data_IF_541059323892
#
_entry.id   IF_541059323892
#
_cell.length_a   1.000
_cell.length_b   1.000
_cell.length_c   1.000
_cell.angle_alpha   90.00
_cell.angle_beta   90.00
_cell.angle_gamma   90.00
#
_symmetry.space_group_name_H-M   'P 1'
#
loop_
_entity.id
_entity.type
_entity.pdbx_description
1 polymer ?
#
# COMPACT_ATOMS: atom_id res chain seq x y z
N UNK A 1 13.80 10.54 -14.99
CA UNK A 1 13.79 12.14 -14.18
C UNK A 1 13.50 11.69 -12.94
N UNK A 2 14.28 12.48 -12.05
CA UNK A 2 13.34 12.32 -10.42
C UNK A 2 12.29 13.58 -10.94
N UNK A 3 11.03 13.06 -10.40
CA UNK A 3 9.95 13.52 -10.34
C UNK A 3 9.64 14.50 -8.53
N UNK A 4 9.75 15.62 -9.14
CA UNK A 4 9.78 16.49 -7.83
C UNK A 4 7.96 16.54 -7.22
N UNK A 5 7.86 15.96 -6.99
CA UNK A 5 6.56 15.63 -6.98
C UNK A 5 5.76 14.99 -5.82
N UNK A 6 5.37 15.25 -4.50
CA UNK A 6 4.91 14.39 -3.48
C UNK A 6 3.50 13.12 -4.45
N UNK A 7 4.30 12.18 -3.93
CA UNK A 7 3.17 11.02 -4.38
C UNK A 7 1.67 10.65 -3.75
N UNK A 8 1.20 11.57 -2.22
CA UNK A 8 -0.07 11.97 -2.15
C UNK A 8 -0.86 12.57 -3.37
N UNK A 9 -0.27 13.49 -3.74
CA UNK A 9 -0.47 14.66 -4.65
C UNK A 9 -0.65 13.99 -5.84
N UNK A 10 -0.07 13.24 -6.20
CA UNK A 10 -0.41 12.32 -7.42
C UNK A 10 -1.68 11.42 -7.82
N UNK A 11 -1.98 11.12 -6.71
CA UNK A 11 -3.20 10.17 -6.36
C UNK A 11 -4.32 11.60 -6.16
N UNK A 12 -4.15 12.46 -5.34
CA UNK A 12 -5.03 13.21 -5.32
C UNK A 12 -5.97 14.29 -7.09
N UNK A 13 -4.76 14.00 -7.35
CA UNK A 13 -4.67 14.43 -9.36
C UNK A 13 -5.38 13.63 -9.72
N UNK A 14 -5.21 12.26 -9.56
CA UNK A 14 -6.31 11.15 -10.55
C UNK A 14 -7.57 11.52 -9.84
N UNK A 15 -7.37 11.14 -8.73
CA UNK A 15 -8.84 11.17 -8.03
C UNK A 15 -9.35 12.78 -8.70
N UNK A 16 -9.32 14.02 -8.86
CA UNK A 16 -9.47 15.08 -9.52
C UNK A 16 -9.79 14.75 -10.69
N UNK A 17 -9.16 14.13 -11.40
CA UNK A 17 -8.86 14.74 -12.73
C UNK A 17 -10.61 13.44 -13.48
N UNK A 18 -10.42 12.54 -12.85
CA UNK A 18 -12.25 11.51 -12.88
C UNK A 18 -12.96 12.82 -12.22
N UNK A 19 -13.50 13.21 -10.90
CA UNK A 19 -13.99 14.23 -10.61
C UNK A 19 -14.81 14.86 -11.86
N UNK A 20 -13.62 15.72 -12.16
CA UNK A 20 -14.16 16.71 -13.44
C UNK A 20 -14.79 16.06 -13.89
N UNK A 21 -14.66 14.57 -14.78
CA UNK A 21 -15.28 13.90 -15.73
C UNK A 21 -16.60 13.04 -14.94
N UNK A 22 -16.79 13.27 -14.29
CA UNK A 22 -18.16 12.16 -13.26
C UNK A 22 -18.77 12.96 -12.21
N UNK A 23 -19.46 13.94 -12.27
CA UNK A 23 -20.12 14.02 -11.05
C UNK A 23 -20.82 13.51 -9.88
N UNK A 24 -20.69 12.06 -10.26
CA UNK A 24 -20.98 11.14 -9.19
C UNK A 24 -20.08 10.91 -8.48
N UNK A 25 -18.68 11.41 -8.45
CA UNK A 25 -17.66 11.22 -7.50
C UNK A 25 -17.77 11.98 -6.16
N UNK A 26 -17.99 11.91 -5.28
CA UNK A 26 -18.02 12.34 -4.16
C UNK A 26 -16.36 11.93 -3.41
N UNK A 27 -16.06 13.08 -2.96
CA UNK A 27 -15.04 13.06 -1.79
C UNK A 27 -14.97 13.23 -0.53
N UNK A 28 -14.79 12.43 0.54
CA UNK A 28 -15.39 13.22 1.35
C UNK A 28 -13.83 13.26 2.58
N UNK A 29 -13.07 14.38 3.72
CA UNK A 29 -11.94 14.13 4.29
C UNK A 29 -13.08 14.53 5.37
N UNK A 30 -11.68 13.92 6.67
CA UNK A 30 -11.66 13.88 8.46
C UNK A 30 -11.41 15.11 8.50
N UNK A 31 -11.30 15.90 8.26
CA UNK A 31 -10.04 17.35 8.67
C UNK A 31 -9.05 17.47 7.82
N UNK A 32 -8.61 16.72 7.51
CA UNK A 32 -7.59 16.14 6.49
C UNK A 32 -7.06 16.95 5.33
N UNK A 33 -5.30 17.71 5.41
CA UNK A 33 -5.38 18.78 4.13
C UNK A 33 -4.47 18.59 3.17
N UNK A 34 -4.37 18.59 1.91
CA UNK A 34 -3.34 18.31 1.35
C UNK A 34 -3.27 19.56 0.41
N UNK A 35 -2.45 20.08 -0.56
CA UNK A 35 -2.14 20.99 -1.18
C UNK A 35 -2.95 21.00 -2.36
N UNK A 36 -2.75 19.11 -2.89
CA UNK A 36 -3.83 19.13 -4.54
C UNK A 36 -5.21 19.15 -3.93
N UNK A 37 -5.64 19.12 -2.83
CA UNK A 37 -7.22 18.87 -2.34
C UNK A 37 -7.70 20.91 -2.35
N UNK A 38 -6.90 21.42 -1.79
CA UNK A 38 -7.49 22.70 -2.13
C UNK A 38 -8.17 23.13 -3.59
N UNK A 39 -7.23 22.69 -4.73
CA UNK A 39 -8.33 22.53 -6.12
C UNK A 39 -9.65 22.09 -6.08
N UNK A 40 -9.64 20.74 -5.51
CA UNK A 40 -11.23 20.11 -5.51
C UNK A 40 -12.11 20.97 -4.67
N UNK A 41 -11.68 21.57 -3.43
CA UNK A 41 -12.56 22.34 -2.25
C UNK A 41 -13.43 23.39 -3.57
N UNK A 42 -12.19 24.33 -4.16
CA UNK A 42 -12.38 25.65 -4.75
C UNK A 42 -13.28 25.37 -6.18
N UNK A 43 -12.74 24.35 -7.03
CA UNK A 43 -13.45 23.50 -8.48
C UNK A 43 -14.12 23.13 -8.74
N UNK A 44 -14.33 21.88 -7.27
CA UNK A 44 -15.65 20.73 -7.35
C UNK A 44 -16.14 20.83 -5.83
N UNK A 45 -16.98 21.72 -5.29
CA UNK A 45 -17.06 22.50 -4.20
C UNK A 45 -18.73 21.49 -3.84
N UNK A 46 -19.38 21.26 -4.91
CA UNK A 46 -20.07 20.10 -4.43
C UNK A 46 -20.16 18.44 -4.48
N UNK A 47 -18.53 18.26 -5.11
CA UNK A 47 -18.15 16.90 -4.65
C UNK A 47 -17.13 16.93 -3.92
N UNK A 48 -16.72 18.01 -2.68
CA UNK A 48 -15.98 17.93 -1.89
C UNK A 48 -16.69 18.38 -0.20
N UNK A 49 -16.39 17.34 0.15
CA UNK A 49 -17.16 17.87 1.86
C UNK A 49 -15.90 16.80 2.44
N UNK A 50 -15.59 18.36 3.56
CA UNK A 50 -15.06 17.86 5.58
C UNK A 50 -15.93 17.97 5.99
N UNK A 51 -15.84 16.30 7.08
CA UNK A 51 -16.94 16.31 7.59
C UNK A 51 -16.27 16.48 9.43
N UNK A 52 -15.19 17.00 9.54
CA UNK A 52 -14.31 17.13 10.55
C UNK A 52 -13.44 15.94 11.57
N UNK A 53 -13.36 15.72 12.32
CA UNK A 53 -12.59 14.75 12.90
C UNK A 53 -13.88 13.70 13.13
N UNK A 54 -14.43 12.94 12.08
CA UNK A 54 -15.74 11.85 12.83
C UNK A 54 -15.35 10.89 11.74
N UNK A 55 -14.09 10.22 11.97
CA UNK A 55 -13.92 9.17 11.18
C UNK A 55 -15.27 8.01 10.91
N UNK A 56 -15.44 7.60 12.32
CA UNK A 56 -16.43 6.71 12.13
C UNK A 56 -17.98 7.24 11.58
N UNK A 57 -18.53 8.41 11.31
CA UNK A 57 -19.53 8.83 10.93
C UNK A 57 -19.54 9.09 9.67
N UNK A 58 -17.98 9.73 9.13
CA UNK A 58 -17.47 9.53 7.89
C UNK A 58 -17.67 8.19 6.83
N UNK A 59 -17.56 7.42 7.71
CA UNK A 59 -18.26 5.98 6.65
C UNK A 59 -19.33 5.52 6.52
N UNK A 60 -20.01 5.75 7.67
CA UNK A 60 -21.89 5.62 7.18
C UNK A 60 -22.42 6.78 6.49
N UNK A 61 -21.76 8.02 6.67
CA UNK A 61 -22.18 9.11 5.53
C UNK A 61 -21.91 8.48 3.68
N UNK A 62 -20.02 8.22 3.84
CA UNK A 62 -19.80 7.27 2.76
C UNK A 62 -20.69 5.84 2.29
N UNK A 63 -21.20 5.22 2.67
CA UNK A 63 -22.11 4.24 2.49
C UNK A 63 -23.36 4.41 2.28
N UNK A 64 -24.16 5.67 2.98
CA UNK A 64 -25.43 6.02 2.06
C UNK A 64 -25.22 7.02 1.05
N UNK A 65 -23.99 7.87 0.75
CA UNK A 65 -23.89 8.04 -0.48
C UNK A 65 -23.51 6.96 -1.53
N UNK A 66 -22.88 6.17 -1.47
CA UNK A 66 -22.89 4.58 -2.23
C UNK A 66 -24.04 4.16 -2.31
N UNK A 67 -24.91 3.87 -1.57
CA UNK A 67 -26.22 3.42 -1.82
C UNK A 67 -27.02 4.40 -2.97
N UNK A 68 -26.93 5.00 -2.76
CA UNK A 68 -27.39 6.59 -3.82
C UNK A 68 -26.26 6.49 -5.28
N UNK A 69 -25.67 5.48 -5.65
CA UNK A 69 -25.20 5.28 -7.01
C UNK A 69 -23.66 6.23 -7.15
N UNK A 70 -23.12 6.46 -5.64
CA UNK A 70 -22.37 8.00 -5.63
C UNK A 70 -20.81 6.96 -5.89
N UNK A 71 -19.89 7.36 -6.64
CA UNK A 71 -18.62 6.66 -6.22
C UNK A 71 -17.57 7.90 -5.08
N UNK A 72 -17.67 7.05 -3.64
CA UNK A 72 -16.97 7.48 -3.02
C UNK A 72 -15.54 7.63 -2.66
N UNK A 73 -14.72 8.76 -2.29
CA UNK A 73 -13.81 8.77 -1.52
C UNK A 73 -13.42 9.40 -0.28
N UNK A 74 -12.80 8.30 0.38
CA UNK A 74 -12.49 8.94 1.83
C UNK A 74 -11.24 8.52 2.29
N UNK A 75 -10.86 10.11 3.16
CA UNK A 75 -9.76 10.61 3.06
C UNK A 75 -9.40 11.16 4.48
N UNK A 76 -8.17 10.24 5.31
CA UNK A 76 -7.46 10.31 6.64
C UNK A 76 -6.60 9.58 6.78
N UNK A 77 -5.95 9.59 7.77
CA UNK A 77 -4.04 8.85 8.50
C UNK A 77 -5.04 7.55 8.65
N UNK A 78 -3.59 6.76 8.32
CA UNK A 78 -4.05 5.19 8.59
C UNK A 78 -4.94 4.39 9.36
N UNK A 79 -4.10 4.83 10.85
CA UNK A 79 -5.03 4.43 12.04
C UNK A 79 -6.43 4.45 11.88
N UNK A 80 -6.64 5.95 11.63
CA UNK A 80 -7.91 6.19 12.01
C UNK A 80 -9.26 5.65 10.78
N UNK A 81 -8.72 5.76 10.06
CA UNK A 81 -9.03 5.02 8.39
C UNK A 81 -9.05 3.01 8.74
N UNK A 82 -8.64 2.75 9.43
CA UNK A 82 -8.99 1.50 9.31
C UNK A 82 -9.17 1.14 11.18
N UNK A 83 -8.54 0.77 12.17
CA UNK A 83 -8.95 0.43 13.37
C UNK A 83 -10.26 1.35 13.83
N UNK A 84 -10.17 2.58 13.92
CA UNK A 84 -11.04 3.41 14.49
C UNK A 84 -12.51 3.13 14.03
N UNK A 85 -12.67 2.64 12.82
CA UNK A 85 -13.60 2.77 11.95
C UNK A 85 -13.89 1.39 11.29
N UNK A 86 -13.30 0.34 11.87
CA UNK A 86 -13.45 -0.84 11.96
C UNK A 86 -14.81 -1.87 11.63
N UNK A 87 -15.46 -1.64 12.56
CA UNK A 87 -17.21 -2.02 12.27
C UNK A 87 -17.44 -1.40 11.25
N UNK A 88 -17.82 0.13 11.10
CA UNK A 88 -18.57 0.66 9.87
C UNK A 88 -17.83 0.29 8.75
N UNK A 89 -16.39 0.07 8.47
CA UNK A 89 -15.99 -0.76 7.27
C UNK A 89 -16.28 -2.15 7.08
N UNK A 90 -16.58 -2.55 8.08
CA UNK A 90 -16.65 -4.37 8.10
C UNK A 90 -18.55 -4.27 7.56
N UNK A 91 -19.23 -3.85 8.59
CA UNK A 91 -20.74 -4.34 8.08
C UNK A 91 -21.28 -2.77 7.10
N UNK A 92 -21.12 -1.88 7.27
CA UNK A 92 -22.04 -0.54 6.34
C UNK A 92 -20.84 -0.68 4.83
N UNK A 93 -19.75 -0.76 4.96
CA UNK A 93 -19.08 -0.81 3.65
C UNK A 93 -18.66 -2.55 2.66
N UNK A 94 -18.23 -3.73 3.24
CA UNK A 94 -17.58 -4.36 2.99
C UNK A 94 -19.00 -5.24 2.88
N UNK A 95 -20.09 -5.51 3.69
CA UNK A 95 -21.00 -6.62 3.94
C UNK A 95 -21.76 -6.05 2.96
N UNK A 96 -22.05 -5.19 2.51
CA UNK A 96 -23.07 -4.18 1.73
C UNK A 96 -22.64 -4.22 -0.17
N UNK A 97 -20.98 -4.40 -0.07
CA UNK A 97 -20.18 -4.40 -1.16
C UNK A 97 -20.72 -2.83 -1.67
N UNK A 98 -20.03 -1.38 -0.54
CA UNK A 98 -20.58 -0.17 -1.13
C UNK A 98 -19.30 0.51 -2.03
N UNK A 99 -19.66 0.85 -3.16
CA UNK A 99 -18.24 1.38 -3.83
C UNK A 99 -17.82 2.71 -2.78
N UNK A 100 -16.77 2.44 -1.80
CA UNK A 100 -15.96 3.29 -1.09
C UNK A 100 -14.59 2.95 -1.44
N UNK A 101 -13.83 3.76 -1.79
CA UNK A 101 -12.31 4.13 -1.62
C UNK A 101 -12.11 4.78 -0.84
N UNK A 102 -11.52 4.03 0.07
CA UNK A 102 -11.04 4.54 1.39
C UNK A 102 -9.30 4.65 0.80
N UNK A 103 -8.58 6.15 1.29
CA UNK A 103 -7.76 6.93 1.19
C UNK A 103 -7.06 6.59 2.55
N UNK A 104 -6.27 5.43 2.60
CA UNK A 104 -5.27 5.03 3.60
C UNK A 104 -3.81 6.15 4.15
N UNK A 105 -3.89 7.17 4.73
CA UNK A 105 -2.36 7.87 4.28
C UNK A 105 -1.66 7.71 5.71
N UNK A 106 -0.32 7.71 5.40
CA UNK A 106 1.12 7.22 6.01
C UNK A 106 1.08 5.49 6.47
N UNK A 107 0.91 5.26 5.13
CA UNK A 107 1.30 3.26 5.28
C UNK A 107 2.72 3.24 6.46
N UNK A 108 3.10 2.03 7.00
CA UNK A 108 4.12 1.67 7.70
C UNK A 108 4.20 3.24 8.79
N UNK A 109 5.69 3.43 8.13
CA UNK A 109 6.33 4.51 9.62
C UNK A 109 6.42 5.48 8.68
N UNK A 110 5.34 6.16 7.99
CA UNK A 110 5.15 7.77 7.55
C UNK A 110 4.86 8.84 8.26
N UNK A 111 4.79 8.42 9.74
CA UNK A 111 4.46 9.49 10.63
C UNK A 111 5.29 8.97 11.76
N UNK A 112 6.41 8.10 11.85
CA UNK A 112 6.92 7.70 12.69
C UNK A 112 7.54 8.57 13.67
N UNK A 113 7.51 10.11 13.46
CA UNK A 113 7.55 10.81 15.03
C UNK A 113 6.40 11.05 15.22
N UNK A 114 5.27 10.61 15.12
CA UNK A 114 3.80 10.54 15.96
C UNK A 114 3.77 9.43 16.66
N UNK A 115 4.43 8.59 16.47
CA UNK A 115 3.86 7.53 17.50
C UNK A 115 3.37 6.37 16.85
N UNK A 116 2.91 5.34 17.50
CA UNK A 116 2.37 4.15 17.55
C UNK A 116 0.70 4.60 17.44
N UNK A 117 0.53 5.84 17.81
CA UNK A 117 -1.25 6.55 16.95
C UNK A 117 -1.52 6.33 15.46
N UNK A 118 -0.33 6.75 14.69
CA UNK A 118 0.20 7.63 13.75
C UNK A 118 0.40 6.65 12.70
N UNK A 119 1.03 5.15 13.35
CA UNK A 119 1.85 3.93 12.59
C UNK A 119 0.92 3.75 11.87
N UNK A 120 0.94 3.48 10.22
CA UNK A 120 0.52 2.21 9.78
C UNK A 120 0.77 1.06 9.07
N UNK A 121 0.94 0.59 10.72
CA UNK A 121 2.11 -0.83 10.27
C UNK A 121 1.09 -2.01 10.87
N UNK A 122 -0.38 -1.86 11.17
CA UNK A 122 -1.78 -3.06 11.50
C UNK A 122 -2.29 -3.05 10.41
N UNK A 123 -2.63 -1.44 9.51
CA UNK A 123 -3.73 -1.67 8.49
C UNK A 123 -4.25 -2.01 7.37
N UNK A 124 -3.32 -2.91 6.86
CA UNK A 124 -2.95 -3.55 5.78
C UNK A 124 -3.31 -5.12 6.56
N UNK A 125 -3.25 -5.70 7.49
CA UNK A 125 -3.75 -7.36 8.12
C UNK A 125 -5.01 -7.12 8.18
N UNK A 126 -5.52 -6.03 8.90
CA UNK A 126 -6.96 -5.99 9.57
C UNK A 126 -7.76 -5.86 8.24
N UNK A 127 -7.30 -4.89 7.19
CA UNK A 127 -8.30 -4.62 6.03
C UNK A 127 -8.17 -6.00 5.70
N UNK A 128 -7.18 -6.92 5.35
CA UNK A 128 -7.38 -8.05 4.76
C UNK A 128 -8.31 -9.33 5.51
N UNK A 129 -8.76 -9.13 6.37
CA UNK A 129 -9.44 -10.12 7.16
C UNK A 129 -10.78 -9.55 6.46
N UNK A 130 -11.16 -8.71 6.24
CA UNK A 130 -12.84 -8.15 5.90
C UNK A 130 -13.04 -8.89 4.43
N UNK A 131 -13.81 -9.11 4.08
CA UNK A 131 -14.66 -9.72 2.92
C UNK A 131 -15.01 -9.06 1.85
N UNK A 132 -14.80 -8.90 0.72
CA UNK A 132 -15.01 -8.34 0.04
C UNK A 132 -14.14 -6.95 -0.65
N UNK A 133 -13.37 -6.43 0.72
CA UNK A 133 -12.18 -5.04 0.66
C UNK A 133 -11.28 -5.74 -0.81
N UNK A 134 -10.97 -4.40 -1.57
CA UNK A 134 -9.42 -4.78 -2.00
C UNK A 134 -8.53 -3.79 -1.89
N UNK A 135 -7.58 -4.45 -1.50
CA UNK A 135 -6.35 -3.73 -0.94
C UNK A 135 -5.16 -2.96 -2.29
N UNK A 136 -4.79 -2.19 -2.06
CA UNK A 136 -3.80 -1.33 -3.10
C UNK A 136 -2.66 -0.88 -2.36
N UNK A 137 -1.56 -1.19 -2.57
CA UNK A 137 -0.46 -0.09 -2.25
C UNK A 137 0.21 0.77 -2.62
N UNK A 138 0.67 1.76 -2.66
CA UNK A 138 1.44 2.47 -3.77
C UNK A 138 2.98 2.39 -3.70
N UNK A 139 3.71 2.15 -4.62
CA UNK A 139 4.87 2.01 -4.72
C UNK A 139 5.54 2.74 -5.14
N UNK A 140 5.47 3.94 -6.42
CA UNK A 140 5.82 5.01 -6.85
C UNK A 140 4.88 6.11 -7.29
N UNK A 141 5.12 7.04 -7.75
CA UNK A 141 4.02 7.88 -8.45
C UNK A 141 3.08 7.61 -9.71
N UNK A 142 3.79 6.52 -10.72
CA UNK A 142 2.72 5.99 -10.96
C UNK A 142 1.44 5.40 -10.76
N UNK A 143 2.12 4.18 -9.68
CA UNK A 143 1.19 3.51 -9.74
C UNK A 143 -0.05 4.70 -8.77
N UNK A 144 0.32 5.92 -8.16
CA UNK A 144 -0.16 6.84 -7.48
C UNK A 144 -0.68 7.33 -8.34
N UNK A 145 -0.95 8.19 -9.01
CA UNK A 145 -1.60 8.50 -10.12
C UNK A 145 -2.84 8.04 -11.08
N UNK A 146 -2.50 6.70 -11.05
CA UNK A 146 -3.18 5.55 -12.01
C UNK A 146 -4.28 4.74 -11.02
N UNK A 147 -3.97 3.99 -9.82
CA UNK A 147 -4.69 3.64 -8.98
C UNK A 147 -5.86 3.85 -8.76
N UNK A 148 -6.73 5.58 -8.58
CA UNK A 148 -7.53 5.93 -8.68
C UNK A 148 -8.51 5.45 -9.72
N UNK A 149 -8.15 5.10 -11.15
CA UNK A 149 -9.22 5.09 -11.98
C UNK A 149 -10.05 2.84 -12.08
N UNK A 150 -9.39 2.55 -10.83
CA UNK A 150 -9.97 1.40 -9.92
C UNK A 150 -11.40 1.64 -9.17
N UNK A 151 -11.41 3.00 -8.95
CA UNK A 151 -12.71 3.17 -8.29
C UNK A 151 -14.49 3.07 -9.25
N UNK A 152 -13.39 3.35 -10.47
CA UNK A 152 -14.82 2.72 -11.53
C UNK A 152 -15.36 1.23 -11.62
N UNK A 153 -14.63 0.49 -11.13
CA UNK A 153 -14.94 -1.61 -10.35
C UNK A 153 -16.33 -1.33 -9.31
N UNK A 154 -17.28 -1.49 -9.22
CA UNK A 154 -18.53 -1.27 -7.93
C UNK A 154 -17.68 -1.92 -6.76
N UNK A 155 -17.50 -1.89 -6.05
CA UNK A 155 -16.35 -2.38 -4.72
C UNK A 155 -15.70 -1.58 -3.53
N UNK A 156 -15.83 -1.80 -2.71
CA UNK A 156 -14.92 -1.70 -1.42
C UNK A 156 -13.38 -2.13 -1.87
N UNK A 157 -13.15 -0.46 -1.85
CA UNK A 157 -11.17 -0.37 -2.14
C UNK A 157 -10.54 0.48 -0.76
N UNK A 158 -9.37 -0.34 -0.24
CA UNK A 158 -8.62 0.48 0.35
C UNK A 158 -7.67 0.64 -0.37
N UNK A 159 -6.95 1.63 -0.33
CA UNK A 159 -5.56 2.62 -0.58
C UNK A 159 -4.80 2.95 0.46
N UNK A 160 -3.63 2.10 0.33
CA UNK A 160 -2.00 2.67 1.00
C UNK A 160 -1.48 3.58 0.60
N UNK A 161 -1.67 4.72 0.86
CA UNK A 161 -0.76 6.06 0.49
C UNK A 161 0.15 6.49 1.35
N UNK A 162 1.50 6.85 0.64
CA UNK A 162 2.52 7.35 1.34
C UNK A 162 2.69 9.20 0.80
N UNK A 163 3.23 9.65 1.59
CA UNK A 163 4.16 10.89 1.80
C UNK A 163 5.27 11.30 1.12
N UNK A 164 5.34 12.68 0.27
CA UNK A 164 7.07 12.40 -0.19
C UNK A 164 7.12 11.76 -1.13
N UNK A 165 8.37 11.72 -1.89
CA UNK A 165 8.81 11.99 -2.87
C UNK A 165 9.77 10.75 -3.23
N UNK A 166 8.68 9.92 -4.15
CA UNK A 166 9.36 8.44 -4.70
C UNK A 166 10.07 8.32 -6.05
N UNK A 167 11.11 7.20 -6.19
CA UNK A 167 11.26 7.08 -7.76
C UNK A 167 10.37 6.63 -8.42
N UNK A 168 10.91 6.54 -9.87
CA UNK A 168 9.70 6.09 -10.63
C UNK A 168 10.27 4.48 -10.70
N UNK A 169 9.30 3.82 -10.88
CA UNK A 169 9.29 1.90 -10.96
C UNK A 169 8.90 1.39 -12.17
N UNK A 170 7.95 2.11 -12.66
CA UNK A 170 7.05 1.43 -13.98
C UNK A 170 6.85 2.41 -14.80
N UNK A 171 7.62 3.29 -14.82
CA UNK A 171 8.00 4.35 -16.39
C UNK A 171 6.77 4.30 -16.60
N UNK A 172 6.15 4.08 -17.96
CA UNK A 172 4.84 3.49 -18.64
C UNK A 172 4.31 2.40 -18.24
N UNK A 173 4.84 1.53 -17.83
CA UNK A 173 4.29 0.38 -17.57
C UNK A 173 2.70 0.45 -16.95
N UNK A 174 1.65 -0.02 -17.52
CA UNK A 174 0.26 0.23 -16.80
C UNK A 174 0.22 -1.33 -16.56
N UNK A 175 0.64 -2.64 -16.59
CA UNK A 175 0.27 -3.89 -16.22
C UNK A 175 0.18 -4.05 -14.50
N UNK A 176 0.42 -3.56 -13.97
CA UNK A 176 0.37 -3.60 -12.96
C UNK A 176 -1.11 -3.38 -12.22
N UNK A 177 -1.87 -2.75 -12.95
CA UNK A 177 -3.49 -2.03 -12.86
C UNK A 177 -4.21 -3.81 -13.28
N UNK A 178 -4.40 -4.35 -14.25
CA UNK A 178 -4.87 -5.62 -14.63
C UNK A 178 -3.96 -6.82 -13.39
N UNK A 179 -2.10 -6.86 -13.56
CA UNK A 179 -1.95 -7.97 -12.60
C UNK A 179 -2.25 -8.07 -11.54
N UNK A 180 -2.51 -6.99 -10.90
CA UNK A 180 -2.12 -6.35 -9.87
C UNK A 180 -0.14 -6.62 -9.09
N UNK A 181 0.71 -6.51 -9.49
CA UNK A 181 1.59 -6.69 -9.27
C UNK A 181 3.00 -6.11 -10.24
N UNK A 182 3.78 -5.77 -9.93
CA UNK A 182 5.38 -5.69 -11.35
C UNK A 182 5.98 -6.72 -10.52
N UNK A 183 6.96 -7.12 -12.09
CA UNK A 183 7.53 -8.11 -12.05
C UNK A 183 8.78 -7.88 -12.72
N UNK A 184 10.02 -7.79 -11.89
CA UNK A 184 11.29 -7.40 -12.48
C UNK A 184 12.38 -8.15 -12.71
N UNK A 185 12.25 -9.12 -13.77
CA UNK A 185 12.86 -10.71 -13.73
C UNK A 185 14.33 -10.00 -14.13
N UNK A 186 15.21 -10.22 -13.22
CA UNK A 186 16.77 -10.76 -13.76
C UNK A 186 17.89 -11.88 -13.15
N UNK A 187 16.78 -12.81 -12.09
CA UNK A 187 17.51 -13.29 -11.11
C UNK A 187 16.64 -14.47 -12.04
N UNK A 188 17.56 -16.11 -12.06
CA UNK A 188 16.91 -17.59 -11.35
C UNK A 188 16.79 -18.17 -10.11
N UNK A 189 17.15 -17.57 -9.15
CA UNK A 189 17.67 -18.17 -7.86
C UNK A 189 17.28 -17.37 -6.97
N UNK A 190 17.28 -15.80 -6.70
CA UNK A 190 16.90 -15.32 -5.87
C UNK A 190 15.47 -14.26 -6.13
N UNK A 191 14.73 -13.97 -5.30
CA UNK A 191 13.83 -13.22 -5.41
C UNK A 191 13.27 -12.74 -4.22
N UNK A 192 13.39 -10.85 -4.42
CA UNK A 192 12.75 -10.00 -3.34
C UNK A 192 11.11 -9.86 -3.61
N UNK A 193 10.41 -9.89 -2.71
CA UNK A 193 9.04 -9.70 -2.79
C UNK A 193 8.56 -8.54 -1.77
N UNK A 194 8.43 -7.35 -2.06
CA UNK A 194 7.85 -6.40 -1.58
C UNK A 194 6.49 -5.28 -1.81
N UNK A 195 6.21 -4.63 -1.08
CA UNK A 195 5.11 -3.99 -1.35
C UNK A 195 5.31 -2.28 -1.34
N UNK A 196 4.54 -1.50 -1.31
CA UNK A 196 4.82 0.21 -0.99
C UNK A 196 5.74 0.62 -1.17
N UNK A 197 6.42 1.27 -0.06
CA UNK A 197 7.60 2.41 -0.10
C UNK A 197 9.29 0.85 0.16
N UNK A 198 8.44 -0.28 0.59
CA UNK A 198 9.80 -0.97 0.31
C UNK A 198 9.93 -1.74 -0.47
N UNK A 199 9.78 -1.60 -1.85
CA UNK A 199 9.51 -1.80 -3.40
C UNK A 199 10.97 -0.82 -3.22
N UNK A 200 10.81 0.52 -3.05
CA UNK A 200 12.03 1.46 -3.31
C UNK A 200 13.21 0.96 -2.62
N UNK A 201 13.23 0.44 -1.34
CA UNK A 201 14.56 -0.34 -0.47
C UNK A 201 14.72 -1.47 -1.18
N UNK A 202 14.25 -2.55 -1.81
CA UNK A 202 14.16 -3.50 -2.78
C UNK A 202 15.30 -3.25 -3.82
N UNK A 203 14.96 -1.78 -4.50
CA UNK A 203 15.54 -2.03 -5.48
C UNK A 203 17.37 -1.19 -5.12
N UNK A 204 17.41 -0.71 -4.13
CA UNK A 204 18.58 -0.37 -3.72
C UNK A 204 19.20 -1.20 -2.91
N UNK A 205 18.95 -2.38 -2.35
CA UNK A 205 19.16 -3.61 -1.62
C UNK A 205 19.57 -4.53 -3.10
N UNK A 206 18.76 -4.34 -4.03
CA UNK A 206 19.36 -5.31 -4.97
C UNK A 206 20.60 -4.72 -6.33
N UNK A 207 20.83 -3.37 -6.27
CA UNK A 207 21.70 -2.57 -6.71
C UNK A 207 23.18 -2.93 -6.10
N UNK A 208 23.36 -2.99 -4.41
CA UNK A 208 24.25 -3.41 -3.51
C UNK A 208 24.83 -4.48 -3.81
N UNK A 209 23.55 -5.48 -3.99
CA UNK A 209 23.68 -6.96 -4.32
C UNK A 209 24.90 -7.40 -5.48
N UNK A 210 24.05 -6.37 -6.34
CA UNK A 210 24.66 -7.19 -7.95
C UNK A 210 26.15 -6.40 -7.66
N UNK A 211 26.44 -5.44 -7.04
CA UNK A 211 28.09 -4.89 -6.86
C UNK A 211 28.73 -6.28 -6.50
N UNK A 212 27.95 -6.76 -5.44
CA UNK A 212 28.93 -7.99 -5.06
C UNK A 212 28.37 -9.43 -5.40
N UNK A 213 28.00 -9.63 -7.38
CA UNK A 213 27.84 -10.50 -8.13
C UNK A 213 26.75 -11.53 -7.45
N UNK A 214 25.54 -11.01 -6.94
CA UNK A 214 24.49 -11.82 -6.61
C UNK A 214 23.08 -10.60 -7.43
N UNK A 215 22.95 -11.85 -7.91
CA UNK A 215 21.23 -11.40 -8.76
C UNK A 215 20.29 -11.65 -8.34
N UNK A 216 19.13 -10.47 -7.98
CA UNK A 216 18.22 -10.50 -7.41
C UNK A 216 16.79 -9.97 -8.53
N UNK A 217 15.50 -10.95 -8.26
CA UNK A 217 14.41 -10.45 -9.22
C UNK A 217 13.88 -9.74 -8.26
N UNK A 218 12.65 -8.78 -8.62
CA UNK A 218 12.10 -8.42 -7.61
C UNK A 218 10.40 -8.47 -8.10
N UNK A 219 9.44 -9.05 -7.19
CA UNK A 219 8.10 -8.93 -7.32
C UNK A 219 7.34 -7.51 -6.28
N UNK A 220 6.79 -6.74 -7.20
CA UNK A 220 5.84 -5.70 -6.26
C UNK A 220 4.85 -5.78 -6.27
N UNK A 221 4.47 -6.25 -4.81
CA UNK A 221 3.14 -6.46 -4.59
C UNK A 221 2.12 -5.31 -4.67
N UNK A 222 1.43 -5.09 -5.82
CA UNK A 222 0.90 -3.80 -5.67
C UNK A 222 -0.51 -3.81 -5.20
N UNK A 223 -1.34 -4.86 -5.63
CA UNK A 223 -2.77 -5.22 -5.04
C UNK A 223 -2.66 -6.65 -4.23
N UNK A 224 -2.66 -5.77 -3.06
CA UNK A 224 -2.69 -7.06 -1.84
C UNK A 224 -3.72 -8.15 -1.54
N UNK A 225 -4.85 -7.83 -1.56
CA UNK A 225 -5.70 -8.26 -1.74
C UNK A 225 -6.91 -8.01 -3.53
N UNK A 226 -7.58 -8.55 -3.90
CA UNK A 226 -7.63 -10.11 -3.95
C UNK A 226 -6.02 -10.06 -4.93
N UNK A 227 -5.16 -11.24 -4.17
CA UNK A 227 -4.09 -11.55 -4.93
C UNK A 227 -4.21 -12.27 -5.88
N UNK A 228 -3.54 -12.49 -6.81
CA UNK A 228 -3.40 -13.57 -7.95
C UNK A 228 -2.67 -15.15 -7.71
N UNK A 229 -2.75 -15.73 -6.70
CA UNK A 229 -2.44 -16.46 -6.00
C UNK A 229 -1.61 -17.54 -7.19
N UNK A 230 -2.37 -17.99 -8.40
CA UNK A 230 -1.82 -18.77 -9.08
C UNK A 230 -0.70 -17.74 -9.98
N UNK A 231 -0.90 -16.98 -10.13
CA UNK A 231 0.48 -16.39 -10.92
C UNK A 231 1.47 -15.86 -10.15
N UNK A 232 1.11 -15.57 -9.00
CA UNK A 232 2.35 -15.59 -7.72
C UNK A 232 3.44 -17.11 -7.54
N UNK A 233 2.25 -17.71 -7.12
CA UNK A 233 2.79 -18.95 -6.97
C UNK A 233 3.67 -19.81 -8.07
N UNK A 234 3.05 -19.31 -9.49
CA UNK A 234 4.09 -19.53 -10.65
C UNK A 234 5.37 -18.91 -10.58
N UNK A 235 5.51 -17.79 -10.07
CA UNK A 235 6.55 -16.93 -10.07
C UNK A 235 7.26 -17.50 -9.41
N UNK A 236 7.21 -17.61 -7.76
CA UNK A 236 7.78 -17.85 -6.41
C UNK A 236 8.53 -19.81 -6.74
N UNK A 237 7.51 -20.35 -7.42
CA UNK A 237 8.00 -22.45 -7.63
C UNK A 237 9.68 -21.95 -8.75
N UNK A 238 9.74 -20.69 -9.45
CA UNK A 238 10.84 -20.70 -10.24
C UNK A 238 12.06 -20.32 -9.46
N UNK A 239 12.21 -19.84 -7.85
CA UNK A 239 13.44 -19.34 -7.25
C UNK A 239 13.81 -20.38 -6.04
N UNK A 240 14.82 -20.68 -6.01
CA UNK A 240 15.49 -21.71 -4.38
C UNK A 240 15.66 -20.54 -3.11
N UNK A 241 15.83 -18.90 -3.59
CA UNK A 241 15.68 -18.31 -2.25
C UNK A 241 14.27 -16.99 -2.38
N UNK A 242 13.68 -16.89 -1.26
CA UNK A 242 12.29 -15.70 -1.58
C UNK A 242 12.41 -15.40 -0.34
N UNK A 243 12.33 -13.68 -0.69
CA UNK A 243 12.36 -13.09 0.49
C UNK A 243 11.62 -12.24 0.51
N UNK A 244 10.62 -11.53 1.61
CA UNK A 244 9.79 -10.22 1.73
C UNK A 244 10.17 -9.26 2.29
N UNK A 245 9.95 -8.11 1.97
CA UNK A 245 10.18 -6.93 2.95
C UNK A 245 9.49 -6.17 2.97
N UNK A 246 8.82 -5.77 4.55
CA UNK A 246 7.68 -5.16 4.53
C UNK A 246 7.51 -4.12 5.70
N UNK A 247 6.83 -2.67 5.58
CA UNK A 247 6.55 -1.99 6.46
C UNK A 247 5.52 -2.63 7.54
N UNK A 248 5.05 -3.41 7.78
CA UNK A 248 4.22 -4.35 8.47
C UNK A 248 4.60 -5.47 9.55
N UNK A 249 3.99 -5.43 11.00
CA UNK A 249 3.88 -6.40 11.66
C UNK A 249 4.17 -7.49 11.20
N UNK A 250 4.55 -8.79 12.24
CA UNK A 250 4.96 -9.93 11.34
C UNK A 250 3.77 -10.86 11.16
N UNK A 251 2.40 -10.30 11.41
CA UNK A 251 1.46 -11.32 11.05
C UNK A 251 0.10 -10.42 10.09
N UNK A 252 -0.42 -11.02 9.38
CA UNK A 252 -0.97 -10.44 8.23
C UNK A 252 -0.47 -10.00 7.10
N UNK A 253 0.89 -9.69 7.09
CA UNK A 253 1.82 -9.05 6.00
C UNK A 253 1.67 -9.80 4.92
N UNK A 254 2.65 -9.56 3.52
CA UNK A 254 3.24 -9.86 2.29
C UNK A 254 3.52 -11.01 2.82
N UNK A 255 4.28 -10.94 3.88
CA UNK A 255 5.71 -12.40 4.53
C UNK A 255 4.46 -13.33 4.67
N UNK A 256 3.28 -13.38 5.75
CA UNK A 256 2.42 -13.73 5.96
C UNK A 256 1.66 -14.93 4.72
N UNK A 257 1.24 -14.18 3.59
CA UNK A 257 0.61 -14.53 2.09
C UNK A 257 1.57 -15.02 1.39
N UNK A 258 2.61 -14.74 1.83
CA UNK A 258 3.82 -15.67 0.69
C UNK A 258 4.10 -16.95 1.71
N UNK A 259 4.39 -16.61 2.69
CA UNK A 259 4.81 -18.12 3.80
C UNK A 259 3.21 -19.25 3.30
N UNK A 260 2.33 -18.83 3.42
CA UNK A 260 1.19 -19.33 3.24
C UNK A 260 1.18 -20.45 1.91
N UNK A 261 1.06 -19.18 0.55
CA UNK A 261 1.60 -19.87 -0.48
C UNK A 261 2.59 -20.67 -0.72
N UNK A 262 3.51 -20.99 -0.08
CA UNK A 262 4.70 -21.88 0.19
C UNK A 262 4.91 -23.34 0.64
N UNK A 263 3.94 -22.80 1.75
CA UNK A 263 3.72 -24.06 2.41
C UNK A 263 2.08 -24.67 1.84
N UNK A 264 1.37 -24.02 1.49
CA UNK A 264 0.11 -24.88 0.45
C UNK A 264 0.05 -25.54 -0.87
N UNK A 265 1.39 -25.32 -1.59
CA UNK A 265 1.69 -25.44 -2.65
C UNK A 265 3.34 -26.66 -2.91
N UNK A 266 3.56 -26.69 -1.45
CA UNK A 266 4.54 -27.62 -0.77
C UNK A 266 6.19 -26.87 -1.68
N UNK A 267 6.36 -25.36 -2.36
CA UNK A 267 6.96 -25.22 -2.65
C UNK A 267 8.44 -25.17 -1.84
N UNK A 268 9.46 -25.75 -2.17
CA UNK A 268 10.84 -25.97 -1.97
C UNK A 268 11.88 -24.87 -2.16
N UNK A 269 11.56 -23.92 -1.30
CA UNK A 269 12.24 -22.17 -0.97
C UNK A 269 13.03 -22.46 0.35
N UNK A 270 14.26 -21.72 -0.15
CA UNK A 270 14.82 -20.99 1.44
C UNK A 270 13.89 -19.61 1.73
N UNK A 271 13.13 -19.23 2.58
CA UNK A 271 12.42 -18.46 2.97
C UNK A 271 12.79 -17.57 4.31
N UNK A 272 12.87 -15.94 3.89
CA UNK A 272 12.99 -15.08 5.06
C UNK A 272 12.73 -13.85 5.12
N UNK A 273 11.94 -13.53 6.08
CA UNK A 273 10.84 -12.16 6.28
C UNK A 273 11.75 -10.93 6.54
N UNK A 274 11.60 -9.84 6.31
CA UNK A 274 11.79 -8.27 7.12
C UNK A 274 10.58 -7.65 7.22
N UNK A 275 10.30 -7.60 8.42
CA UNK A 275 9.45 -7.12 8.86
C UNK A 275 9.35 -6.38 9.73
N UNK A 276 8.68 -4.94 10.61
CA UNK A 276 8.46 -4.70 11.84
C UNK A 276 8.45 -6.34 13.05
N UNK A 277 8.99 -5.50 14.20
CA UNK A 277 9.05 -6.30 15.58
C UNK A 277 7.45 -5.91 16.24
N UNK A 278 6.98 -7.57 17.00
CA UNK A 278 5.15 -7.40 17.09
C UNK A 278 5.36 -6.57 18.56
N UNK A 279 5.36 -5.55 18.18
CA UNK A 279 5.35 -4.77 19.46
C UNK A 279 5.14 -3.20 19.06
N UNK A 280 4.40 -2.46 19.78
CA UNK A 280 4.01 -0.95 19.83
C UNK A 280 5.26 -0.12 19.91
N UNK A 281 5.84 0.75 18.39
CA UNK A 281 6.91 1.66 18.32
C UNK A 281 6.72 2.80 18.84
N UNK A 282 6.94 2.75 20.44
CA UNK A 282 7.54 4.11 21.09
C UNK A 282 8.27 4.97 20.63
N UNK A 283 8.89 4.61 20.02
CA UNK A 283 10.75 5.64 19.46
C UNK A 283 10.01 6.54 18.66
N UNK A 284 10.70 7.71 18.24
CA UNK A 284 10.45 8.78 17.72
C UNK A 284 11.85 9.13 17.40
N UNK A 285 11.52 9.74 16.20
CA UNK A 285 12.76 9.48 14.88
C UNK A 285 12.28 9.34 13.73
N UNK A 286 13.42 9.71 12.60
CA UNK A 286 13.09 9.76 11.03
C UNK A 286 12.75 8.01 10.73
N UNK A 287 11.70 8.22 9.35
CA UNK A 287 12.01 6.88 9.19
C UNK A 287 12.72 5.95 8.92
N UNK A 288 13.86 6.90 8.47
CA UNK A 288 15.32 6.08 8.09
C UNK A 288 15.81 5.46 9.80
N UNK A 289 16.05 6.54 10.65
CA UNK A 289 15.99 5.97 12.01
C UNK A 289 15.84 5.06 12.54
N UNK A 290 14.52 4.65 12.33
CA UNK A 290 13.44 3.91 12.17
C UNK A 290 13.77 2.13 11.86
N UNK A 291 13.73 2.41 10.56
CA UNK A 291 14.47 1.50 9.78
C UNK A 291 15.85 1.00 10.35
N UNK A 292 16.86 1.45 10.56
CA UNK A 292 17.99 0.97 10.87
C UNK A 292 17.85 0.41 12.40
N UNK A 293 16.76 0.98 13.32
CA UNK A 293 17.11 0.60 14.67
C UNK A 293 15.97 -0.60 14.52
N UNK A 294 15.02 -1.32 13.83
CA UNK A 294 14.63 -2.31 13.35
C UNK A 294 15.00 -2.90 12.45
N UNK A 295 15.92 -3.09 11.74
CA UNK A 295 16.64 -3.65 10.58
C UNK A 295 15.64 -3.69 9.31
N UNK A 296 15.13 -2.77 9.35
CA UNK A 296 14.38 -2.40 7.36
C UNK A 296 15.39 -1.61 6.72
N UNK A 297 16.47 -0.89 7.45
CA UNK A 297 17.36 -0.27 6.20
C UNK A 297 17.94 -0.99 5.32
N UNK A 298 18.33 -0.30 4.32
CA UNK A 298 19.09 -1.07 3.25
C UNK A 298 20.09 -1.29 3.45
N UNK A 299 20.72 -1.43 3.93
CA UNK A 299 22.07 -1.74 4.48
C UNK A 299 21.90 -2.95 5.81
N UNK A 300 20.84 -3.62 6.76
CA UNK A 300 20.58 -4.28 7.32
C UNK A 300 20.27 -5.15 6.91
N UNK A 301 19.22 -4.53 6.00
CA UNK A 301 18.78 -6.05 4.65
C UNK A 301 19.89 -6.51 3.95
N UNK A 302 20.72 -5.45 3.43
CA UNK A 302 21.80 -6.10 2.51
C UNK A 302 22.94 -7.05 3.28
N UNK A 303 23.33 -6.34 4.15
CA UNK A 303 23.94 -7.52 5.29
C UNK A 303 23.59 -8.90 5.98
N UNK A 304 22.31 -8.72 6.17
CA UNK A 304 21.41 -10.15 6.61
C UNK A 304 21.31 -11.26 4.99
N UNK A 305 21.19 -10.67 3.76
CA UNK A 305 20.82 -11.15 2.47
C UNK A 305 22.22 -11.70 1.69
N UNK A 306 23.33 -10.79 2.36
CA UNK A 306 24.16 -11.53 1.73
C UNK A 306 25.00 -13.18 2.65
N UNK A 307 24.73 -12.72 3.72
CA UNK A 307 24.94 -14.37 4.47
C UNK A 307 23.69 -15.52 4.40
N UNK A 308 22.18 -14.96 3.60
CA UNK A 308 21.41 -15.83 3.40
C UNK A 308 21.66 -16.36 2.30
N UNK A 309 22.20 -15.93 1.33
CA UNK A 309 22.36 -16.06 -0.20
C UNK A 309 23.97 -16.91 -0.51
N UNK A 310 24.56 -16.45 0.33
CA UNK A 310 25.78 -17.78 0.21
C UNK A 310 25.66 -19.15 0.92
#
# INVERSE_FOLDING_TARGET
MKNNVDVRDCFFDGVYNLAKKNKDIIFLTSDHTAYSLKKFEKNLPKQFLNLGISEQSIMGVAAGLSMKNKVVFVYGIAPFMSLRCLEQINIDICSMKNNVNIISMGSGLTYSNDGPTHHGTQDQAIMSILPNMSIYNVSDVQTASLLPSLAKKNSPKFFRIEKGKLNNIYDRNKSFLEKGFGYFNSSKKNLIISTGIMTQTAFEVKEMLKKNKIDVSILDIVRIKPLKNYSICNIIKKYNNIITIEENMPFGGIGSIVSEIIAMNKINTNFHKFHLPDEFLFNSGSREWMHEKYGLSRDKIFKKLIRFMR
#
